data_IF_053082171774
#
_entry.id   IF_053082171774
#
_cell.length_a   1.000
_cell.length_b   1.000
_cell.length_c   1.000
_cell.angle_alpha   90.00
_cell.angle_beta   90.00
_cell.angle_gamma   90.00
#
_symmetry.space_group_name_H-M   'P 1'
#
loop_
_entity.id
_entity.type
_entity.pdbx_description
1 polymer ?
#
# COMPACT_ATOMS: atom_id res chain seq x y z
N UNK A 1 14.65 -10.25 -4.26
CA UNK A 1 13.79 -9.23 -4.16
C UNK A 1 12.32 -9.05 -3.41
N UNK A 2 12.01 -8.37 -2.54
CA UNK A 2 11.02 -8.21 -1.60
C UNK A 2 9.96 -8.30 -1.57
N UNK A 3 8.94 -8.38 -0.71
CA UNK A 3 7.74 -8.48 -0.92
C UNK A 3 6.71 -7.24 -1.50
N UNK A 4 7.69 -5.71 -1.28
CA UNK A 4 7.44 -4.77 -1.50
C UNK A 4 7.53 -4.74 -3.30
N UNK A 5 8.67 -5.63 -3.70
CA UNK A 5 9.14 -5.21 -4.81
C UNK A 5 8.29 -6.03 -5.93
N UNK A 6 7.91 -7.11 -5.42
CA UNK A 6 6.75 -8.14 -6.29
C UNK A 6 5.52 -7.38 -6.38
N UNK A 7 5.06 -6.53 -5.52
CA UNK A 7 4.03 -5.56 -5.31
C UNK A 7 3.91 -4.81 -6.56
N UNK A 8 5.24 -4.15 -6.55
CA UNK A 8 5.20 -2.55 -6.83
C UNK A 8 5.59 -3.05 -8.64
N UNK A 9 6.01 -4.43 -8.78
CA UNK A 9 6.29 -4.91 -10.25
C UNK A 9 4.74 -5.37 -10.79
N UNK A 10 3.71 -5.87 -9.79
CA UNK A 10 2.62 -6.02 -10.15
C UNK A 10 1.58 -4.74 -10.52
N UNK A 11 2.15 -4.52 -9.81
CA UNK A 11 0.72 -2.48 -9.91
C UNK A 11 1.12 -1.94 -11.04
N UNK A 12 2.57 -2.16 -12.29
CA UNK A 12 2.60 -1.59 -13.17
C UNK A 12 1.72 -1.79 -14.31
N UNK A 13 0.94 -2.61 -14.42
CA UNK A 13 0.00 -2.61 -15.10
C UNK A 13 -1.26 -1.89 -15.09
N UNK A 14 -1.93 -1.20 -13.74
CA UNK A 14 -2.77 -0.66 -12.90
C UNK A 14 -2.10 0.82 -13.09
N UNK A 15 -1.13 1.83 -13.43
CA UNK A 15 -0.66 2.92 -13.21
C UNK A 15 -0.85 3.35 -15.01
N UNK A 16 -1.73 4.67 -15.36
CA UNK A 16 -1.78 5.22 -16.43
C UNK A 16 0.06 6.20 -16.81
N UNK A 17 0.24 6.25 -18.26
CA UNK A 17 1.36 6.78 -18.67
C UNK A 17 1.84 7.55 -18.07
N UNK A 18 2.65 7.99 -17.79
CA UNK A 18 3.66 8.97 -16.98
C UNK A 18 3.17 8.77 -15.73
N UNK A 19 2.61 8.25 -14.71
CA UNK A 19 2.24 7.75 -13.85
C UNK A 19 3.50 6.98 -12.73
N UNK A 20 4.10 7.17 -11.83
CA UNK A 20 5.30 6.96 -11.43
C UNK A 20 4.42 6.33 -9.87
N UNK A 21 5.00 4.88 -9.45
CA UNK A 21 4.77 4.45 -7.99
C UNK A 21 6.26 5.00 -7.65
N UNK A 22 5.48 5.50 -6.27
CA UNK A 22 6.35 5.80 -5.16
C UNK A 22 6.75 4.47 -4.05
N UNK A 23 5.57 3.93 -3.97
CA UNK A 23 5.68 2.44 -3.10
C UNK A 23 4.40 1.74 -3.32
N UNK A 24 4.72 0.46 -2.56
CA UNK A 24 3.73 -0.71 -2.23
C UNK A 24 4.04 -1.21 -0.98
N UNK A 25 2.45 -1.24 -0.04
CA UNK A 25 2.96 -2.33 0.54
C UNK A 25 1.32 -3.18 0.56
N UNK A 26 1.55 -4.18 1.76
CA UNK A 26 0.01 -4.94 2.29
C UNK A 26 -0.17 -4.84 3.46
N UNK A 27 -1.66 -4.40 3.61
CA UNK A 27 -1.66 -4.58 4.77
C UNK A 27 -3.08 -5.82 5.08
N UNK A 28 -3.26 -5.72 6.59
CA UNK A 28 -4.14 -7.00 6.79
C UNK A 28 -4.91 -5.85 7.60
N UNK A 29 -6.59 -6.57 7.89
CA UNK A 29 -7.56 -6.28 8.08
C UNK A 29 -7.46 -7.02 10.02
N UNK A 30 -7.10 -7.80 10.37
CA UNK A 30 -6.66 -8.42 11.51
C UNK A 30 -5.60 -9.26 11.65
N UNK A 31 -5.06 -9.15 13.09
CA UNK A 31 -3.43 -9.49 13.38
C UNK A 31 -3.81 -11.40 12.68
N UNK A 32 -4.50 -11.77 12.27
CA UNK A 32 -4.32 -13.04 12.02
C UNK A 32 -5.09 -13.31 10.50
N UNK A 33 -5.32 -12.80 10.25
CA UNK A 33 -6.12 -12.04 8.82
C UNK A 33 -7.08 -13.54 8.24
N UNK A 34 -8.00 -14.08 9.47
CA UNK A 34 -8.70 -14.75 9.33
C UNK A 34 -10.09 -14.61 8.68
N UNK A 35 -9.85 -14.51 6.86
CA UNK A 35 -11.17 -14.28 6.47
C UNK A 35 -11.43 -13.25 5.32
N UNK A 36 -10.37 -11.88 6.43
CA UNK A 36 -10.41 -10.65 5.52
C UNK A 36 -9.56 -10.44 4.30
N UNK A 37 -9.07 -11.35 4.29
CA UNK A 37 -7.84 -10.78 2.76
C UNK A 37 -7.15 -9.68 2.92
N UNK A 38 -5.82 -10.35 2.36
CA UNK A 38 -4.81 -8.94 2.14
C UNK A 38 -5.10 -7.90 1.22
N UNK A 39 -4.72 -6.25 1.59
CA UNK A 39 -5.14 -5.14 1.05
C UNK A 39 -3.96 -4.54 0.89
N UNK A 40 -3.63 -4.66 -0.40
CA UNK A 40 -2.20 -3.76 -1.27
C UNK A 40 -2.68 -2.23 -1.69
N UNK A 41 -1.73 -1.55 -0.46
CA UNK A 41 -1.43 -0.14 -1.00
C UNK A 41 -0.59 0.02 -1.79
N UNK A 42 -0.98 0.96 -3.16
CA UNK A 42 0.25 1.40 -4.27
C UNK A 42 -0.22 2.95 -3.80
N UNK A 43 0.51 3.51 -3.68
CA UNK A 43 0.94 4.92 -3.86
C UNK A 43 1.50 5.45 -5.64
N UNK A 44 0.67 6.57 -5.70
CA UNK A 44 2.01 7.06 -6.94
C UNK A 44 1.83 8.38 -6.84
N UNK A 45 2.98 8.92 -7.60
CA UNK A 45 2.82 10.75 -7.65
C UNK A 45 1.30 11.40 -7.73
N UNK A 46 0.42 10.50 -7.97
CA UNK A 46 -0.98 11.29 -8.63
C UNK A 46 -2.35 10.20 -7.44
N UNK A 47 -2.32 9.15 -7.00
CA UNK A 47 -3.22 8.67 -6.35
C UNK A 47 -2.96 7.51 -5.54
N UNK A 48 -3.81 6.90 -4.43
CA UNK A 48 -3.32 5.73 -3.82
C UNK A 48 -4.78 4.98 -4.79
N UNK A 49 -3.82 4.14 -5.05
CA UNK A 49 -4.98 2.51 -5.07
C UNK A 49 -4.83 1.64 -4.10
N UNK A 50 -5.94 1.09 -3.73
CA UNK A 50 -5.93 0.08 -2.97
C UNK A 50 -7.04 -1.09 -3.60
N UNK A 51 -6.20 -2.17 -3.33
CA UNK A 51 -6.32 -3.20 -4.21
C UNK A 51 -6.95 -4.31 -2.79
N UNK A 52 -8.16 -5.12 -3.44
CA UNK A 52 -8.45 -6.57 -2.36
C UNK A 52 -7.05 -7.78 -2.98
N UNK A 53 -6.89 -8.12 -2.09
CA UNK A 53 -6.07 -9.43 -1.98
C UNK A 53 -6.62 -10.61 -1.39
N UNK A 54 -6.12 -12.18 -2.47
CA UNK A 54 -6.93 -12.77 -1.44
C UNK A 54 -6.75 -13.13 -0.07
N UNK A 55 -6.57 -13.95 0.89
CA UNK A 55 -6.17 -14.43 1.90
C UNK A 55 -4.85 -15.25 2.04
N UNK A 56 -4.26 -15.78 1.05
CA UNK A 56 -3.36 -16.51 1.27
C UNK A 56 -2.00 -15.86 0.45
N UNK A 57 -2.07 -14.60 -0.56
CA UNK A 57 -1.14 -13.81 -0.65
C UNK A 57 -1.02 -12.51 -0.29
N UNK A 58 0.25 -12.01 -0.35
CA UNK A 58 0.37 -10.44 0.23
C UNK A 58 0.49 -10.11 -1.06
N UNK A 59 0.57 -10.35 -2.40
CA UNK A 59 1.35 -9.74 -3.28
C UNK A 59 -0.03 -9.74 -5.12
N UNK A 60 -0.63 -10.84 -4.92
CA UNK A 60 -1.76 -10.86 -6.05
C UNK A 60 -2.34 -9.88 -5.67
N UNK A 61 -2.97 -8.86 -6.82
CA UNK A 61 -3.75 -7.60 -7.22
C UNK A 61 -4.64 -8.15 -8.00
N UNK A 62 -5.58 -8.40 -6.78
CA UNK A 62 -6.99 -8.66 -7.93
C UNK A 62 -8.20 -7.74 -8.38
N UNK A 63 -9.16 -6.73 -7.41
CA UNK A 63 -10.07 -5.91 -7.60
C UNK A 63 -9.16 -4.78 -7.02
N UNK A 64 -9.20 -3.65 -7.39
CA UNK A 64 -9.36 -1.71 -7.24
C UNK A 64 -10.79 -2.14 -6.12
N UNK A 65 -10.49 -1.65 -4.70
CA UNK A 65 -11.53 -1.46 -3.87
C UNK A 65 -11.27 -0.09 -3.20
N UNK A 66 -10.52 0.62 -3.70
CA UNK A 66 -10.68 2.16 -2.99
C UNK A 66 -9.54 2.90 -4.10
N UNK A 67 -9.75 4.15 -4.33
CA UNK A 67 -9.06 4.94 -5.21
C UNK A 67 -9.48 6.45 -4.47
N UNK A 68 -8.01 6.60 -3.95
CA UNK A 68 -7.96 8.25 -3.24
C UNK A 68 -7.18 8.88 -4.06
N UNK A 69 -7.66 10.46 -3.26
CA UNK A 69 -5.66 11.64 -3.92
C UNK A 69 -4.62 11.24 -3.29
N UNK A 70 -3.76 11.56 -3.76
CA UNK A 70 -2.24 11.34 -2.96
C UNK A 70 -2.27 12.37 -2.06
N UNK A 71 -3.25 13.53 -1.34
CA UNK A 71 -2.64 13.98 -0.39
C UNK A 71 -2.59 13.93 0.90
N UNK A 72 -2.08 12.46 1.44
CA UNK A 72 -2.64 11.91 2.74
C UNK A 72 -1.21 11.42 3.19
N UNK A 73 -0.71 11.95 4.32
CA UNK A 73 0.19 11.12 5.02
C UNK A 73 -0.19 10.10 5.73
N UNK A 74 1.15 9.33 5.48
CA UNK A 74 0.54 7.81 6.26
C UNK A 74 1.00 7.98 8.00
N UNK A 75 2.29 8.62 8.31
CA UNK A 75 2.67 8.84 9.49
C UNK A 75 3.45 7.71 9.88
N UNK A 76 4.22 8.25 10.72
CA UNK A 76 5.96 7.11 11.38
C UNK A 76 5.28 6.23 11.67
N UNK A 77 5.91 5.07 11.45
CA UNK A 77 5.01 3.69 11.64
C UNK A 77 6.42 3.02 12.74
N UNK A 78 5.62 2.15 13.37
CA UNK A 78 5.86 1.73 14.70
C UNK A 78 5.48 0.65 15.30
N UNK A 79 6.93 -0.71 15.86
CA UNK A 79 6.12 -1.44 16.64
C UNK A 79 6.13 -2.90 15.66
N UNK A 80 5.43 -3.97 15.54
CA UNK A 80 5.32 -5.41 14.64
C UNK A 80 4.69 -5.01 13.80
N UNK A 81 3.23 -4.37 13.93
CA UNK A 81 2.04 -3.69 13.12
C UNK A 81 1.56 -2.07 13.89
N UNK A 82 1.18 -1.67 12.66
CA UNK A 82 1.14 0.05 12.57
C UNK A 82 -0.46 -0.37 11.75
N UNK A 83 -1.10 0.54 12.36
CA UNK A 83 -2.54 0.97 12.10
C UNK A 83 -2.18 2.22 11.06
N UNK A 84 -3.16 2.03 9.66
CA UNK A 84 -3.13 2.57 9.00
C UNK A 84 -3.92 2.61 8.16
N UNK A 85 -4.85 3.78 7.89
CA UNK A 85 -5.93 4.19 7.20
C UNK A 85 -5.33 4.63 5.54
N UNK A 86 -6.32 4.42 4.51
CA UNK A 86 -5.12 5.07 3.03
C UNK A 86 -7.16 5.41 2.88
N UNK A 87 -7.35 6.73 2.32
CA UNK A 87 -8.56 7.04 1.79
C UNK A 87 -9.79 6.31 3.30
N UNK A 88 -10.85 5.45 2.40
CA UNK A 88 -11.54 4.92 3.45
C UNK A 88 -11.19 3.76 4.37
N UNK A 89 -10.25 2.93 3.72
CA UNK A 89 -10.08 1.56 4.16
C UNK A 89 -9.05 1.59 5.45
N UNK A 90 -8.85 1.41 6.70
CA UNK A 90 -8.40 1.19 7.56
C UNK A 90 -7.77 -0.52 7.16
N UNK A 91 -6.53 -0.66 7.98
CA UNK A 91 -5.62 -2.01 7.85
C UNK A 91 -4.46 -1.71 8.93
N UNK A 92 -3.49 -3.02 8.94
CA UNK A 92 -2.69 -3.61 9.80
C UNK A 92 -1.25 -3.61 9.04
N UNK A 93 -0.17 -2.84 8.76
CA UNK A 93 0.47 -3.03 8.00
C UNK A 93 1.71 -3.35 9.31
N UNK A 94 2.80 -4.70 8.25
CA UNK A 94 3.61 -5.20 9.37
C UNK A 94 5.38 -4.09 8.39
N UNK A 95 5.74 -4.69 9.95
CA UNK A 95 6.96 -3.66 10.29
C UNK A 95 7.71 -3.87 8.88
N UNK A 96 7.94 -5.04 7.72
CA UNK A 96 8.61 -5.48 6.68
C UNK A 96 8.32 -4.28 5.78
N UNK A 97 7.28 -3.66 5.81
CA UNK A 97 6.99 -2.76 4.73
C UNK A 97 6.72 -0.98 5.38
N UNK A 98 7.23 -1.11 6.24
CA UNK A 98 7.79 0.41 7.38
C UNK A 98 8.93 1.71 6.19
N UNK A 99 9.63 0.92 5.25
CA UNK A 99 10.51 1.21 4.88
C UNK A 99 9.29 2.19 3.67
N UNK A 100 8.30 1.20 3.13
CA UNK A 100 7.56 1.53 2.31
C UNK A 100 7.12 2.56 2.42
N UNK A 101 6.00 2.87 3.87
CA UNK A 101 5.37 3.76 4.12
C UNK A 101 5.92 5.31 4.24
N UNK A 102 7.44 5.20 5.01
CA UNK A 102 8.34 5.97 5.03
C UNK A 102 9.03 6.76 3.92
N UNK A 103 8.78 6.30 2.69
CA UNK A 103 9.29 6.45 1.23
C UNK A 103 8.23 7.10 0.19
N UNK A 104 7.03 6.35 0.73
CA UNK A 104 5.47 7.19 0.27
C UNK A 104 5.66 8.67 0.94
N UNK A 105 5.91 8.70 2.34
CA UNK A 105 5.64 10.16 3.13
C UNK A 105 6.61 10.89 2.58
N UNK A 106 8.14 10.69 2.24
CA UNK A 106 8.82 11.27 1.82
C UNK A 106 8.14 11.66 0.48
N UNK A 107 8.32 11.10 -0.21
CA UNK A 107 7.52 11.18 -2.09
C UNK A 107 6.36 12.00 -1.70
N UNK A 108 5.93 12.62 -0.89
CA UNK A 108 4.49 13.92 -0.84
C UNK A 108 5.39 14.97 -0.36
N UNK A 109 6.43 14.56 0.58
CA UNK A 109 7.20 16.28 0.97
C UNK A 109 8.06 16.60 -0.15
N UNK A 110 8.39 15.63 -1.05
CA UNK A 110 9.14 15.93 -2.50
C UNK A 110 8.69 17.02 -3.64
N UNK A 111 7.04 17.16 -3.30
CA UNK A 111 6.58 17.82 -4.85
C UNK A 111 6.79 19.18 -4.78
N UNK A 112 8.20 19.55 -5.87
CA UNK A 112 8.09 20.88 -6.12
C UNK A 112 6.67 21.98 -6.79
#
# INVERSE_FOLDING_TARGET
>A
MTMADKIIQRAQVHVEPGEVIQGGFAGQLTLLNRGGGYRIVIATNRRFMVFGSGTFSQTVIKRLIEESPRDQFLGEPSGLFYNITVGGKAMKVNFRYFDQVRAIDSALEYQP
#
